data_IF_459214540656
#
_entry.id   IF_459214540656
#
_cell.length_a   1.000
_cell.length_b   1.000
_cell.length_c   1.000
_cell.angle_alpha   90.00
_cell.angle_beta   90.00
_cell.angle_gamma   90.00
#
_symmetry.space_group_name_H-M   'P 1'
#
loop_
_entity.id
_entity.type
_entity.pdbx_description
1 polymer ?
#
# COMPACT_ATOMS: atom_id res chain seq x y z
N UNK A 1 3.41 -7.95 -1.83
CA UNK A 1 3.70 -6.87 -3.05
C UNK A 1 4.22 -6.04 -2.72
N UNK A 2 5.64 -5.91 -3.57
CA UNK A 2 6.57 -4.81 -3.08
C UNK A 2 6.57 -3.39 -3.82
N UNK A 3 7.10 -2.48 -3.28
CA UNK A 3 6.38 -1.20 -4.20
C UNK A 3 7.02 -0.75 -5.07
N UNK A 4 7.88 -0.89 -5.79
CA UNK A 4 8.38 -1.18 -7.32
C UNK A 4 7.32 -1.59 -7.98
N UNK A 5 6.61 -3.02 -7.80
CA UNK A 5 5.80 -3.85 -8.32
C UNK A 5 4.60 -3.29 -8.68
N UNK A 6 4.04 -2.42 -7.07
CA UNK A 6 2.68 -1.61 -7.08
C UNK A 6 2.64 -0.34 -7.87
N UNK A 7 4.01 0.28 -8.09
CA UNK A 7 4.35 1.59 -9.04
C UNK A 7 4.38 0.95 -10.26
N UNK A 8 4.61 -0.33 -10.94
CA UNK A 8 4.83 -0.90 -12.09
C UNK A 8 3.16 -1.29 -12.66
N UNK A 9 2.59 -1.54 -12.24
CA UNK A 9 0.84 -1.95 -11.77
C UNK A 9 -0.21 -0.75 -11.48
N UNK A 10 0.36 0.28 -11.41
CA UNK A 10 -0.63 1.75 -11.45
C UNK A 10 -0.38 2.31 -12.64
N UNK A 11 1.34 2.63 -13.23
CA UNK A 11 1.59 2.97 -14.49
C UNK A 11 1.20 2.08 -15.89
N UNK A 12 0.90 0.47 -15.91
CA UNK A 12 0.35 0.05 -16.66
C UNK A 12 -1.19 -0.18 -16.21
N UNK A 13 -1.67 0.06 -15.01
CA UNK A 13 -3.01 0.56 -15.26
C UNK A 13 -3.60 2.03 -16.10
N UNK A 14 -2.58 2.88 -15.45
CA UNK A 14 -3.13 4.32 -16.07
C UNK A 14 -2.70 4.44 -17.62
N UNK A 15 -1.56 3.33 -18.46
CA UNK A 15 -2.02 3.06 -20.00
C UNK A 15 -3.08 2.43 -20.07
N UNK A 16 -4.18 1.88 -19.64
CA UNK A 16 -5.25 1.28 -19.93
C UNK A 16 -5.06 -0.12 -19.89
N UNK A 17 -4.37 -0.63 -19.70
CA UNK A 17 -3.88 -2.15 -19.31
C UNK A 17 -4.97 -3.25 -18.64
N UNK A 18 -5.24 -4.22 -18.83
CA UNK A 18 -6.13 -4.92 -17.77
C UNK A 18 -5.08 -5.61 -16.87
N UNK A 19 -6.16 -5.88 -15.80
CA UNK A 19 -5.43 -6.52 -14.27
C UNK A 19 -5.02 -7.53 -14.75
N UNK A 20 -5.89 -8.41 -15.83
CA UNK A 20 -4.95 -9.92 -16.58
C UNK A 20 -3.83 -10.03 -17.12
N UNK A 21 -3.44 -8.63 -17.83
CA UNK A 21 -2.06 -8.46 -18.40
C UNK A 21 -1.06 -8.08 -17.82
N UNK A 22 -1.57 -7.09 -16.82
CA UNK A 22 -0.46 -6.76 -15.46
C UNK A 22 0.09 -7.53 -14.48
N UNK A 23 -0.93 -8.93 -14.11
CA UNK A 23 -1.12 -9.78 -13.32
C UNK A 23 0.64 -10.91 -14.26
N UNK A 24 -0.26 -10.91 -15.26
CA UNK A 24 0.63 -11.99 -16.36
C UNK A 24 2.18 -11.08 -16.16
N UNK A 25 2.59 -9.79 -16.72
CA UNK A 25 3.66 -9.15 -16.93
C UNK A 25 4.37 -8.89 -15.64
N UNK A 26 3.95 -9.18 -14.52
CA UNK A 26 4.87 -9.10 -13.26
C UNK A 26 4.29 -10.41 -12.50
N UNK A 27 4.01 -11.33 -13.25
CA UNK A 27 4.05 -12.56 -12.40
C UNK A 27 3.55 -12.80 -11.09
N UNK A 28 2.43 -11.89 -10.58
CA UNK A 28 1.51 -11.39 -9.78
C UNK A 28 0.25 -12.39 -9.63
N UNK A 29 -0.29 -12.77 -8.47
CA UNK A 29 -1.86 -13.12 -8.95
C UNK A 29 -2.94 -12.37 -8.90
N UNK A 30 -3.88 -12.32 -9.77
CA UNK A 30 -4.43 -11.01 -10.08
C UNK A 30 -5.44 -10.50 -9.02
N UNK A 31 -5.72 -11.09 -7.63
CA UNK A 31 -6.28 -10.76 -6.17
C UNK A 31 -5.24 -9.81 -5.29
N UNK A 32 -3.89 -9.73 -6.04
CA UNK A 32 -2.96 -9.24 -5.08
C UNK A 32 -2.74 -7.91 -6.22
N UNK A 33 -2.91 -8.16 -7.23
CA UNK A 33 -3.01 -6.78 -8.23
C UNK A 33 -4.26 -5.61 -7.91
N UNK A 34 -5.12 -6.11 -7.80
CA UNK A 34 -6.55 -5.66 -7.74
C UNK A 34 -6.40 -5.14 -6.07
N UNK A 35 -6.30 -5.83 -5.23
CA UNK A 35 -5.97 -5.57 -4.03
C UNK A 35 -4.84 -3.87 -4.19
N UNK A 36 -3.87 -4.23 -4.08
CA UNK A 36 -2.59 -2.67 -4.66
C UNK A 36 -3.66 -2.10 -5.24
N UNK A 37 -3.76 -2.15 -6.41
CA UNK A 37 -4.55 -0.87 -7.17
C UNK A 37 -5.50 -0.25 -5.88
N UNK A 38 -6.69 -1.48 -5.68
CA UNK A 38 -7.70 -0.69 -5.09
C UNK A 38 -7.19 -0.11 -3.81
N UNK A 39 -6.07 -0.37 -3.08
CA UNK A 39 -5.06 0.02 -1.80
C UNK A 39 -4.52 1.53 -2.23
N UNK A 40 -3.91 1.54 -3.72
CA UNK A 40 -3.86 3.19 -3.88
C UNK A 40 -4.49 4.09 -4.11
N UNK A 41 -5.48 3.52 -4.74
CA UNK A 41 -6.83 4.86 -4.91
C UNK A 41 -7.19 5.09 -3.87
N UNK A 42 -7.47 4.13 -2.35
CA UNK A 42 -7.59 4.49 -1.40
C UNK A 42 -6.87 5.60 -0.74
N UNK A 43 -5.19 5.17 -0.67
CA UNK A 43 -4.79 5.91 0.07
C UNK A 43 -3.89 7.12 -0.73
N UNK A 44 -3.82 6.84 -1.96
CA UNK A 44 -2.89 7.50 -2.93
C UNK A 44 -1.02 7.22 -2.91
N UNK A 45 -0.92 6.26 -1.63
CA UNK A 45 0.11 5.76 -1.72
C UNK A 45 0.88 4.29 -1.99
N UNK A 46 2.41 4.28 -2.73
CA UNK A 46 2.52 3.11 -3.54
C UNK A 46 3.09 2.24 -2.15
N UNK A 47 2.99 2.52 -0.88
CA UNK A 47 3.48 1.98 0.00
C UNK A 47 3.13 1.76 1.37
N UNK A 48 3.36 -0.08 0.95
CA UNK A 48 2.13 -0.84 2.15
C UNK A 48 1.93 0.61 3.91
N UNK A 49 1.04 0.51 4.13
CA UNK A 49 0.78 1.62 5.28
C UNK A 49 2.21 0.14 6.76
N UNK A 50 2.81 1.11 7.12
CA UNK A 50 3.27 0.48 8.07
C UNK A 50 2.37 0.26 8.66
N UNK A 51 2.34 -0.91 9.12
CA UNK A 51 0.83 -1.59 10.33
C UNK A 51 1.15 -0.60 11.16
N UNK A 52 -0.21 -0.10 11.61
CA UNK A 52 -0.59 0.70 12.63
C UNK A 52 -0.30 -0.44 13.86
N UNK A 53 0.98 -0.79 14.32
CA UNK A 53 0.72 -1.02 15.72
C UNK A 53 0.51 -0.52 16.76
N UNK A 54 -0.25 -1.91 17.57
CA UNK A 54 -1.02 -1.04 18.25
C UNK A 54 -0.56 -0.03 18.75
N UNK A 55 -1.79 1.00 19.00
CA UNK A 55 -1.28 2.94 19.78
C UNK A 55 -0.35 2.20 21.10
N UNK A 56 0.64 2.89 21.45
CA UNK A 56 1.44 3.05 22.76
C UNK A 56 0.74 4.15 23.04
N UNK A 57 0.33 4.25 24.13
CA UNK A 57 -0.27 5.26 25.04
C UNK A 57 1.27 6.08 25.20
N UNK A 58 1.33 7.22 25.03
CA UNK A 58 2.78 8.10 25.74
C UNK A 58 1.55 9.22 26.00
N UNK A 59 0.96 8.88 27.12
CA UNK A 59 1.01 9.75 27.74
C UNK A 59 1.85 9.93 28.52
N UNK A 60 3.08 11.05 27.94
CA UNK A 60 4.09 11.65 28.94
C UNK A 60 3.52 12.29 29.70
N UNK A 61 2.56 11.75 31.41
CA UNK A 61 2.27 12.78 32.49
C UNK A 61 3.29 13.36 32.95
N UNK A 62 3.84 14.59 32.72
CA UNK A 62 4.30 15.14 33.40
C UNK A 62 3.78 15.62 34.52
N UNK A 63 4.51 15.33 35.92
CA UNK A 63 3.78 15.63 37.11
C UNK A 63 4.64 16.21 37.74
N UNK A 64 4.15 17.70 38.08
CA UNK A 64 5.09 18.38 38.83
C UNK A 64 6.56 18.11 39.58
N UNK A 65 7.39 19.59 39.67
CA UNK A 65 8.69 19.16 40.61
C UNK A 65 7.67 19.57 41.85
N UNK A 66 8.00 19.22 43.48
CA UNK A 66 7.91 19.80 44.04
C UNK A 66 8.77 19.42 45.38
#
# INVERSE_FOLDING_TARGET
MNAENVAKAVALSAEGRSIRCIALFLNIPKSTVTDALKRYRETGLFTRRPGQGRFRCTSDRDDDSF
#
